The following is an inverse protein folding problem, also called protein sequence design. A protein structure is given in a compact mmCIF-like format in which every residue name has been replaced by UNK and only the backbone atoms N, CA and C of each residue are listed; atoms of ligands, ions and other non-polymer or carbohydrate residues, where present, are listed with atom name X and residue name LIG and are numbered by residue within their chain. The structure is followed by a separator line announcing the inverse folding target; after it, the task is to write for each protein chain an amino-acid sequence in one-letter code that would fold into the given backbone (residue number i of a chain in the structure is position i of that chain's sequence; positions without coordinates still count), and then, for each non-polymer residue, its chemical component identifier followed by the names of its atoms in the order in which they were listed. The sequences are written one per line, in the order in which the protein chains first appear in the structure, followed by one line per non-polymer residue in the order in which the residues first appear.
data_IF_995467579361
#
_entry.id   IF_995467579361
#
_cell.length_a   1.000
_cell.length_b   1.000
_cell.length_c   1.000
_cell.angle_alpha   90.00
_cell.angle_beta   90.00
_cell.angle_gamma   90.00
#
_symmetry.space_group_name_H-M   'P 1'
#
loop_
_entity.id
_entity.type
_entity.pdbx_description
1 polymer ?
#
# COMPACT_ATOMS: atom_id res chain seq x y z
N UNK A 1 -1.67 0.69 -0.10
CA UNK A 1 -2.58 0.12 -0.70
C UNK A 1 -2.81 -0.81 -1.41
N UNK A 2 -2.41 -0.29 -2.69
CA UNK A 2 -2.51 -0.74 -3.98
C UNK A 2 -1.34 -1.63 -4.08
N UNK A 3 0.22 -1.19 -3.88
CA UNK A 3 0.70 -2.12 -3.72
C UNK A 3 0.95 -3.08 -2.42
N UNK A 4 0.32 -3.12 -1.78
CA UNK A 4 0.49 -3.72 -0.08
C UNK A 4 0.12 -5.11 -0.11
N UNK A 5 -1.17 -4.66 -1.09
CA UNK A 5 -2.40 -6.07 -1.64
C UNK A 5 -1.83 -6.66 -2.67
N UNK A 6 -0.64 -6.07 -3.32
CA UNK A 6 -0.02 -6.60 -4.72
C UNK A 6 1.13 -7.52 -4.37
N UNK A 7 2.06 -7.43 -3.51
CA UNK A 7 3.11 -8.08 -3.14
C UNK A 7 2.59 -8.76 -2.64
N UNK A 8 1.68 -9.20 -1.31
CA UNK A 8 1.18 -10.16 -0.32
C UNK A 8 0.21 -11.49 -1.58
N UNK A 9 -0.20 -10.87 -2.50
CA UNK A 9 -0.62 -11.95 -3.60
C UNK A 9 0.30 -12.26 -4.40
N UNK A 10 1.47 -11.77 -4.30
CA UNK A 10 2.39 -12.32 -4.87
C UNK A 10 3.30 -13.02 -3.71
N UNK A 11 2.51 -13.03 -2.51
CA UNK A 11 3.53 -13.40 -1.30
C UNK A 11 4.69 -14.39 -0.98
N UNK A 12 4.99 -14.33 0.13
CA UNK A 12 6.16 -15.48 0.64
C UNK A 12 5.85 -16.51 0.49
N UNK A 13 6.46 -17.54 0.57
CA UNK A 13 5.53 -18.83 0.57
C UNK A 13 5.24 -19.15 2.65
N UNK A 14 5.74 -18.31 2.97
CA UNK A 14 4.62 -18.20 4.28
C UNK A 14 3.68 -17.12 4.28
N UNK A 15 3.68 -16.77 3.32
CA UNK A 15 2.16 -15.75 3.37
C UNK A 15 1.44 -16.75 2.89
N UNK A 16 1.90 -17.99 1.98
CA UNK A 16 0.24 -19.20 1.52
C UNK A 16 -0.44 -19.68 2.99
N UNK A 17 1.07 -20.08 3.88
CA UNK A 17 0.31 -20.96 4.88
C UNK A 17 -0.25 -19.35 5.77
N UNK A 18 -0.17 -18.77 5.65
CA UNK A 18 -0.89 -17.06 6.82
C UNK A 18 -2.27 -16.87 5.72
N UNK A 19 -3.00 -17.45 4.52
CA UNK A 19 -4.36 -17.49 4.08
C UNK A 19 -4.86 -18.57 4.93
N UNK A 20 -4.26 -19.58 5.56
CA UNK A 20 -4.72 -21.18 5.97
C UNK A 20 -5.51 -20.60 7.17
N UNK A 21 -4.75 -19.37 7.90
CA UNK A 21 -4.86 -19.12 9.56
C UNK A 21 -6.11 -18.22 9.24
N UNK A 22 -6.88 -18.54 10.52
CA UNK A 22 -7.98 -17.37 10.78
C UNK A 22 -7.78 -16.37 11.36
N UNK A 23 -8.26 -15.15 10.86
CA UNK A 23 -8.56 -13.70 11.82
C UNK A 23 -8.79 -13.79 13.08
N UNK A 24 -8.11 -12.80 13.98
CA UNK A 24 -8.03 -12.66 15.21
C UNK A 24 -9.51 -13.23 15.74
N UNK A 25 -10.47 -13.54 16.46
CA UNK A 25 -11.79 -13.45 16.94
C UNK A 25 -11.96 -12.47 17.95
N UNK A 26 -10.96 -12.14 18.26
CA UNK A 26 -10.67 -10.66 19.23
C UNK A 26 -9.97 -9.54 19.27
N UNK A 27 -10.31 -8.70 19.50
CA UNK A 27 -9.56 -6.89 19.58
C UNK A 27 -7.96 -7.72 20.73
N UNK A 28 -8.14 -8.18 21.60
CA UNK A 28 -7.27 -8.55 22.03
C UNK A 28 -5.81 -9.32 21.85
N UNK A 29 -6.70 -10.56 20.90
CA UNK A 29 -5.99 -11.69 20.24
C UNK A 29 -5.12 -10.69 18.99
N UNK A 30 -5.85 -9.77 18.75
CA UNK A 30 -5.25 -8.86 17.13
C UNK A 30 -3.89 -8.11 17.99
N UNK A 31 -3.79 -7.34 18.40
CA UNK A 31 -3.04 -6.48 19.61
C UNK A 31 -2.05 -7.13 20.48
N UNK A 32 -2.66 -8.19 21.15
CA UNK A 32 -2.04 -9.05 22.24
C UNK A 32 -2.04 -8.30 23.22
N UNK A 33 -3.37 -8.25 23.62
CA UNK A 33 -3.31 -7.24 24.65
C UNK A 33 -4.42 -7.75 25.71
N UNK A 34 -3.87 -7.82 27.54
CA UNK A 34 -5.94 -8.28 28.24
C UNK A 34 -7.22 -7.34 27.91
N UNK A 35 -6.43 -6.20 27.47
CA UNK A 35 -7.63 -5.41 27.15
C UNK A 35 -7.87 -4.16 25.52
N UNK A 36 -8.52 -4.21 24.88
CA UNK A 36 -7.95 -2.94 23.87
C UNK A 36 -8.98 -1.82 24.20
N UNK A 37 -7.96 -0.64 24.14
CA UNK A 37 -7.69 0.63 24.49
C UNK A 37 -9.07 1.37 23.42
N UNK A 38 -9.21 2.70 23.89
CA UNK A 38 -10.44 2.86 23.09
C UNK A 38 -10.00 3.08 21.01
N UNK A 39 -8.94 3.36 20.78
CA UNK A 39 -7.79 3.26 19.52
C UNK A 39 -8.27 1.38 18.81
N UNK A 40 -7.73 0.86 19.75
CA UNK A 40 -7.53 -0.64 19.02
C UNK A 40 -9.10 -0.93 18.91
N UNK A 41 -9.91 -0.71 20.06
CA UNK A 41 -11.54 -1.07 19.71
C UNK A 41 -11.49 -0.46 18.04
N UNK A 42 -10.89 0.67 17.85
CA UNK A 42 -12.06 1.53 17.32
C UNK A 42 -11.50 0.95 15.57
N UNK A 43 -9.83 0.95 15.53
CA UNK A 43 -9.36 0.05 14.42
C UNK A 43 -10.03 -1.65 14.29
N UNK A 44 -10.62 -2.28 15.19
CA UNK A 44 -11.44 -3.56 15.65
C UNK A 44 -12.34 -3.32 14.92
N UNK A 45 -13.01 -2.49 15.00
CA UNK A 45 -14.59 -2.02 14.22
C UNK A 45 -14.55 -1.69 13.21
N UNK A 46 -13.59 -1.37 12.49
CA UNK A 46 -13.38 -0.91 11.04
C UNK A 46 -12.33 -2.33 10.71
N UNK A 47 -11.64 -3.13 11.05
CA UNK A 47 -11.60 -4.33 10.25
C UNK A 47 -12.97 -5.59 10.55
N UNK A 48 -13.49 -5.42 11.32
CA UNK A 48 -14.17 -6.52 10.94
C UNK A 48 -15.98 -5.81 9.98
N UNK A 49 -15.71 -4.41 9.80
CA UNK A 49 -17.13 -3.84 8.98
C UNK A 49 -16.40 -2.77 8.63
N UNK A 50 -16.02 -2.69 7.43
CA UNK A 50 -14.55 -1.99 6.49
C UNK A 50 -15.69 -0.71 6.21
N UNK A 51 -16.95 -1.07 5.56
CA UNK A 51 -18.12 -0.50 4.83
C UNK A 51 -16.82 -0.26 3.30
N UNK A 52 -17.78 0.48 2.36
CA UNK A 52 -17.55 0.51 1.10
C UNK A 52 -16.35 1.82 0.93
N UNK A 53 -16.65 2.34 2.32
CA UNK A 53 -14.96 3.72 1.78
C UNK A 53 -13.51 3.04 1.84
N UNK A 54 -13.71 1.72 2.48
CA UNK A 54 -12.27 1.27 2.83
C UNK A 54 -12.21 0.56 1.45
N UNK A 55 -11.21 1.16 0.45
CA UNK A 55 -10.79 0.70 -0.92
C UNK A 55 -9.74 -0.47 -0.49
N UNK A 56 -8.89 -0.44 0.20
CA UNK A 56 -7.64 -1.70 0.49
C UNK A 56 -8.90 -2.50 0.84
N UNK A 57 -9.99 -2.77 1.86
CA UNK A 57 -9.94 -4.13 2.28
C UNK A 57 -10.79 -4.35 1.11
N UNK A 58 -12.22 -3.92 0.27
CA UNK A 58 -12.53 -4.10 -0.57
C UNK A 58 -12.02 -4.73 -1.61
N UNK A 59 -10.66 -3.91 -2.23
CA UNK A 59 -9.78 -4.29 -3.34
C UNK A 59 -9.18 -5.68 -3.13
N UNK A 60 -8.38 -6.11 -1.70
CA UNK A 60 -8.26 -7.19 -1.33
C UNK A 60 -9.25 -8.37 -1.33
N UNK A 61 -10.48 -8.12 -0.56
CA UNK A 61 -11.79 -9.20 -0.86
C UNK A 61 -11.62 -9.70 -1.84
N UNK A 62 -12.02 -8.72 -2.82
CA UNK A 62 -11.85 -9.28 -4.35
C UNK A 62 -10.65 -9.75 -4.87
N UNK A 63 -10.01 -9.70 -4.63
CA UNK A 63 -8.57 -10.94 -4.93
C UNK A 63 -9.11 -12.07 -4.45
N UNK A 64 -9.08 -12.32 -2.98
CA UNK A 64 -9.50 -13.22 -2.23
C UNK A 64 -10.01 -14.20 -2.75
N UNK A 65 -11.48 -13.56 -2.89
CA UNK A 65 -12.59 -14.04 -3.39
C UNK A 65 -12.40 -15.13 -4.72
N UNK A 66 -11.44 -13.96 -5.63
CA UNK A 66 -11.36 -14.86 -6.90
C UNK A 66 -10.09 -16.01 -6.53
N UNK A 67 -9.14 -15.60 -6.05
CA UNK A 67 -8.23 -17.18 -5.58
C UNK A 67 -8.98 -18.34 -4.82
N UNK A 68 -10.17 -17.73 -4.15
CA UNK A 68 -10.84 -18.38 -3.36
C UNK A 68 -11.62 -19.48 -4.46
N UNK A 69 -12.21 -18.94 -4.95
CA UNK A 69 -13.26 -19.56 -6.22
C UNK A 69 -12.49 -19.87 -7.47
N UNK A 70 -10.88 -19.97 -7.92
CA UNK A 70 -10.04 -20.18 -8.65
C UNK A 70 -10.05 -22.06 -8.49
N UNK A 71 -9.51 -22.38 -6.62
CA UNK A 71 -9.01 -23.76 -6.27
C UNK A 71 -7.40 -23.56 -6.75
N UNK A 72 -6.67 -22.22 -7.02
CA UNK A 72 -5.30 -22.46 -7.04
C UNK A 72 -4.85 -21.66 -6.10
N UNK A 73 -3.93 -22.25 -5.38
CA UNK A 73 -2.65 -21.41 -4.95
C UNK A 73 -1.88 -20.39 -5.47
N UNK A 74 -1.86 -19.20 -5.19
CA UNK A 74 -0.92 -17.94 -5.75
C UNK A 74 0.78 -18.27 -6.20
N UNK A 75 1.27 -18.01 -6.79
CA UNK A 75 2.64 -18.62 -6.84
C UNK A 75 3.08 -16.98 -6.77
N UNK A 76 4.48 -17.07 -6.05
CA UNK A 76 5.43 -16.03 -6.01
C UNK A 76 5.38 -15.67 -7.60
N UNK A 77 5.39 -13.86 -7.22
CA UNK A 77 5.73 -12.96 -8.56
C UNK A 77 4.64 -13.57 -9.70
N UNK A 78 3.04 -14.00 -9.45
CA UNK A 78 2.22 -14.66 -10.35
C UNK A 78 1.23 -13.20 -9.91
N UNK A 79 0.70 -12.26 -10.77
CA UNK A 79 -0.01 -11.15 -10.93
C UNK A 79 -1.55 -11.27 -11.54
N UNK A 80 -1.69 -12.69 -11.87
CA UNK A 80 -2.85 -12.86 -12.90
C UNK A 80 -4.04 -12.92 -11.84
N UNK A 81 -4.11 -12.78 -10.31
CA UNK A 81 -4.93 -12.70 -9.39
C UNK A 81 -5.54 -11.35 -8.97
N UNK A 82 -3.95 -10.36 -9.25
CA UNK A 82 -4.64 -8.86 -9.18
C UNK A 82 -5.32 -8.72 -10.20
N UNK A 83 -4.90 -9.23 -11.67
CA UNK A 83 -5.83 -8.55 -12.95
C UNK A 83 -7.53 -9.34 -12.54
N UNK A 84 -7.37 -10.11 -12.72
CA UNK A 84 -8.71 -10.60 -11.77
C UNK A 84 -9.54 -9.85 -11.19
N UNK A 85 -8.96 -9.29 -9.97
CA UNK A 85 -9.23 -8.97 -9.10
C UNK A 85 -9.65 -6.88 -9.58
N UNK A 86 -8.76 -6.99 -9.93
CA UNK A 86 -8.90 -5.21 -10.71
C UNK A 86 -10.02 -5.06 -11.22
N UNK A 87 -10.39 -6.54 -12.25
CA UNK A 87 -11.72 -6.73 -12.95
C UNK A 87 -12.46 -6.57 -11.95
N UNK A 88 -13.05 -7.72 -11.01
CA UNK A 88 -13.86 -7.75 -10.84
C UNK A 88 -14.28 -6.14 -9.78
N UNK A 89 -13.06 -5.84 -8.97
CA UNK A 89 -13.55 -4.63 -8.05
C UNK A 89 -13.21 -3.45 -9.04
N UNK A 90 -13.42 -3.41 -9.74
CA UNK A 90 -13.59 -2.07 -11.08
C UNK A 90 -14.67 -1.74 -11.48
N UNK A 91 -15.36 -3.22 -11.61
CA UNK A 91 -16.77 -3.12 -12.31
C UNK A 91 -17.69 -3.14 -11.58
N UNK A 92 -17.71 -2.51 -10.35
CA UNK A 92 -18.59 -2.51 -9.09
C UNK A 92 -19.04 -0.87 -8.89
N UNK A 93 -19.65 -0.83 -8.68
CA UNK A 93 -20.74 0.38 -8.05
C UNK A 93 -19.16 1.04 -6.76
N UNK A 94 -19.34 2.22 -7.14
CA UNK A 94 -18.49 3.03 -5.83
C UNK A 94 -19.19 3.99 -5.10
N UNK A 95 -19.60 3.45 -3.68
CA UNK A 95 -20.68 4.69 -2.70
C UNK A 95 -19.93 5.14 -2.12
N UNK A 96 -18.91 6.24 -2.16
CA UNK A 96 -18.24 7.02 -0.96
C UNK A 96 -18.09 8.07 -1.27
N UNK A 97 -18.84 9.33 -0.32
CA UNK A 97 -18.69 10.58 -0.32
C UNK A 97 -17.69 10.97 0.17
N UNK A 98 -17.16 12.13 -0.08
CA UNK A 98 -15.97 12.80 0.80
C UNK A 98 -16.60 13.21 2.29
N UNK A 99 -17.68 13.58 2.50
CA UNK A 99 -18.08 13.83 3.52
C UNK A 99 -18.35 12.58 4.15
N UNK A 100 -18.54 11.45 3.70
CA UNK A 100 -18.50 10.07 4.77
C UNK A 100 -16.97 9.81 5.25
N UNK A 101 -16.19 9.69 3.97
CA UNK A 101 -14.85 9.44 4.21
C UNK A 101 -14.08 10.33 5.21
N UNK A 102 -14.24 11.84 5.49
CA UNK A 102 -14.07 12.88 6.29
C UNK A 102 -14.43 12.76 7.81
N UNK A 103 -15.72 12.39 7.92
CA UNK A 103 -16.11 11.74 9.00
C UNK A 103 -15.56 10.35 9.58
N UNK A 104 -14.90 9.64 8.60
CA UNK A 104 -14.29 8.62 9.22
C UNK A 104 -12.75 8.84 9.79
N UNK A 105 -11.98 9.22 9.04
CA UNK A 105 -10.87 9.52 8.84
C UNK A 105 -10.32 10.88 10.76
N UNK A 106 -11.36 11.53 9.99
CA UNK A 106 -11.06 12.83 10.94
C UNK A 106 -11.69 11.90 12.65
N UNK A 107 -13.10 10.85 12.75
CA UNK A 107 -13.02 10.28 14.06
C UNK A 107 -11.72 9.34 14.42
N UNK A 108 -11.03 8.75 13.49
CA UNK A 108 -9.54 8.09 13.79
C UNK A 108 -8.59 9.36 14.18
N UNK A 109 -8.38 9.84 13.59
CA UNK A 109 -7.24 11.65 13.63
C UNK A 109 -7.94 11.70 15.65
N UNK A 110 -8.84 11.69 15.88
CA UNK A 110 -9.20 11.94 16.98
C UNK A 110 -8.54 11.25 18.21
N UNK A 111 -9.51 9.85 17.99
CA UNK A 111 -9.06 8.89 19.27
C UNK A 111 -8.18 8.47 18.81
N UNK A 112 -7.41 7.97 17.89
CA UNK A 112 -6.09 7.70 18.03
C UNK A 112 -4.64 8.43 18.02
N UNK A 113 -4.84 9.76 18.45
CA UNK A 113 -4.44 11.19 18.90
C UNK A 113 -2.61 10.61 18.87
N UNK A 114 -2.64 9.67 19.97
CA UNK A 114 -1.64 9.05 20.86
C UNK A 114 -0.96 8.35 19.55
N UNK A 115 -1.44 6.87 19.17
CA UNK A 115 -0.81 6.39 18.54
C UNK A 115 -0.25 6.83 16.92
N UNK A 116 -0.88 8.44 16.36
CA UNK A 116 -0.50 8.51 15.17
C UNK A 116 0.10 10.03 15.54
N UNK A 117 0.85 9.98 16.62
CA UNK A 117 2.24 10.65 17.43
C UNK A 117 3.22 10.13 17.16
N UNK A 118 3.24 8.59 17.18
CA UNK A 118 4.38 7.89 16.89
C UNK A 118 4.77 7.66 15.63
N UNK A 119 6.30 7.70 15.39
CA UNK A 119 7.19 7.55 14.12
C UNK A 119 7.29 6.39 13.83
N UNK A 120 7.03 5.93 13.18
CA UNK A 120 7.64 4.50 11.98
C UNK A 120 8.48 4.86 11.39
N UNK A 121 9.51 3.68 11.13
CA UNK A 121 10.30 3.63 10.14
C UNK A 121 9.51 3.04 8.76
N UNK A 122 9.22 3.65 7.92
CA UNK A 122 8.28 3.21 6.77
C UNK A 122 9.38 2.08 5.86
N UNK A 123 10.49 2.70 5.83
CA UNK A 123 11.64 1.85 5.21
C UNK A 123 11.94 0.77 5.31
N UNK A 124 11.40 0.03 6.23
CA UNK A 124 12.09 -1.34 7.54
C UNK A 124 11.13 -2.19 7.09
N UNK A 125 11.83 -3.66 7.37
CA UNK A 125 11.05 -4.48 7.00
C UNK A 125 9.58 -4.63 8.21
N UNK A 126 8.38 -4.56 7.29
CA UNK A 126 7.24 -4.64 8.37
C UNK A 126 7.26 -5.22 9.76
N UNK A 127 7.63 -6.64 9.45
CA UNK A 127 7.53 -7.30 10.99
C UNK A 127 8.48 -6.72 12.01
N UNK A 128 9.36 -5.65 11.67
CA UNK A 128 10.48 -5.11 12.73
C UNK A 128 10.04 -3.90 13.00
N UNK A 129 8.33 -3.65 13.14
CA UNK A 129 7.24 -2.58 13.41
C UNK A 129 7.06 -3.31 14.80
N UNK A 130 7.71 -3.28 15.80
CA UNK A 130 7.42 -3.29 17.24
C UNK A 130 5.83 -2.48 18.10
N UNK A 131 5.62 -1.10 17.39
CA UNK A 131 4.13 -0.71 17.87
C UNK A 131 3.19 -1.24 16.71
N UNK A 132 2.57 -2.60 17.24
CA UNK A 132 1.70 -2.66 16.45
C UNK A 132 0.22 -2.06 16.16
N UNK A 133 0.13 -0.99 17.46
CA UNK A 133 -0.76 -0.42 17.78
C UNK A 133 -0.87 1.45 16.73
N UNK A 134 0.03 1.66 16.96
CA UNK A 134 0.58 2.60 16.11
C UNK A 134 0.71 2.40 14.52
N UNK A 135 1.00 1.35 14.28
CA UNK A 135 0.97 0.87 13.16
C UNK A 135 -0.57 0.26 12.32
N UNK A 136 -1.32 -0.05 13.14
CA UNK A 136 -2.87 -0.23 12.91
C UNK A 136 -3.24 0.97 12.87
N UNK A 137 -3.17 2.29 13.85
CA UNK A 137 -3.66 3.40 13.15
C UNK A 137 -3.34 3.93 12.12
N UNK A 138 -2.17 4.08 11.50
CA UNK A 138 -1.82 4.60 10.31
C UNK A 138 -2.73 3.93 9.70
N UNK A 139 -2.31 2.53 9.42
CA UNK A 139 -2.91 1.63 8.31
C UNK A 139 -4.20 1.84 8.40
N UNK A 140 -5.25 1.85 8.98
CA UNK A 140 -6.75 2.61 9.43
C UNK A 140 -7.25 3.81 8.81
N UNK A 141 -6.14 4.74 8.92
CA UNK A 141 -6.20 5.90 8.83
C UNK A 141 -6.31 6.27 7.30
N UNK A 142 -4.64 5.40 6.82
CA UNK A 142 -4.35 5.67 5.09
C UNK A 142 -5.80 4.91 4.74
N UNK A 143 -5.86 4.12 5.02
CA UNK A 143 -7.39 2.90 4.18
C UNK A 143 -8.58 3.91 3.72
N UNK A 144 -8.56 4.73 4.62
CA UNK A 144 -9.94 5.75 4.39
C UNK A 144 -9.72 7.16 3.69
N UNK A 145 -8.84 7.51 4.35
CA UNK A 145 -7.98 8.81 3.85
C UNK A 145 -7.98 8.63 2.36
N UNK A 146 -7.21 7.59 2.33
CA UNK A 146 -6.31 7.55 0.44
C UNK A 146 -8.02 6.49 -0.63
N UNK A 147 -9.04 6.38 0.28
CA UNK A 147 -10.01 5.42 -0.09
C UNK A 147 -10.95 5.66 -1.81
N UNK A 148 -10.78 7.21 -1.80
CA UNK A 148 -11.56 7.75 -2.84
C UNK A 148 -10.78 7.51 -3.89
N UNK A 149 -9.38 8.35 -3.82
CA UNK A 149 -7.87 8.45 -4.73
C UNK A 149 -7.49 7.21 -5.27
N UNK A 150 -7.47 6.02 -4.34
CA UNK A 150 -7.24 4.75 -4.42
C UNK A 150 -8.27 3.93 -5.67
N UNK A 151 -9.23 4.01 -5.25
CA UNK A 151 -10.60 3.50 -6.01
C UNK A 151 -10.19 4.37 -7.57
N UNK A 152 -9.83 5.65 -7.88
CA UNK A 152 -9.65 5.90 -9.17
C UNK A 152 -8.49 5.71 -9.77
N UNK A 153 -7.28 5.77 -8.88
CA UNK A 153 -6.62 5.06 -9.47
C UNK A 153 -6.18 3.77 -9.79
N UNK A 154 -6.57 2.96 -9.29
CA UNK A 154 -6.89 1.27 -9.55
C UNK A 154 -7.60 1.16 -10.53
N UNK A 155 -8.50 1.78 -10.94
CA UNK A 155 -9.51 1.65 -11.63
C UNK A 155 -9.04 2.43 -13.01
N UNK A 156 -8.32 3.26 -13.11
CA UNK A 156 -7.52 4.03 -14.50
C UNK A 156 -7.04 3.25 -15.86
N UNK A 157 -7.72 3.54 -16.11
CA UNK A 157 -6.77 2.56 -17.94
C UNK A 157 -5.92 3.46 -18.18
N UNK A 158 -5.07 3.03 -19.16
CA UNK A 158 -3.79 3.18 -19.90
C UNK A 158 -4.69 3.47 -21.58
N UNK A 159 -4.26 3.94 -22.61
CA UNK A 159 -4.33 4.11 -23.65
C UNK A 159 -4.84 3.03 -24.53
N UNK A 160 -4.62 1.50 -24.04
CA UNK A 160 -4.57 0.20 -24.56
C UNK A 160 -5.95 -0.42 -23.85
N UNK A 161 -6.50 0.03 -22.94
CA UNK A 161 -7.35 -0.39 -22.22
C UNK A 161 -7.24 -1.06 -20.66
N UNK A 162 -6.10 -1.58 -20.61
CA UNK A 162 -5.25 -1.84 -19.27
C UNK A 162 -5.06 -1.08 -17.75
N UNK A 163 -5.27 -1.70 -17.04
CA UNK A 163 -4.87 -1.08 -16.11
C UNK A 163 -4.14 -0.62 -15.29
N UNK A 164 -3.74 0.75 -15.33
CA UNK A 164 -2.01 1.68 -14.90
C UNK A 164 -1.37 1.14 -13.85
N UNK A 165 -2.43 0.38 -12.89
CA UNK A 165 -1.65 0.05 -12.00
C UNK A 165 -1.61 -1.64 -11.72
N UNK A 166 -1.70 -2.63 -12.78
CA UNK A 166 -1.59 -3.75 -13.43
C UNK A 166 -0.35 -3.49 -14.17
N UNK A 167 -0.11 -2.35 -15.16
CA UNK A 167 1.01 -2.68 -16.01
C UNK A 167 2.03 -2.17 -15.08
N UNK A 168 2.03 -1.03 -14.29
CA UNK A 168 2.92 -0.99 -13.29
C UNK A 168 4.12 -2.23 -12.39
N UNK A 169 2.44 -2.48 -12.15
CA UNK A 169 3.00 -3.78 -10.99
C UNK A 169 3.30 -5.02 -11.46
N UNK A 170 2.91 -4.95 -12.84
CA UNK A 170 4.05 -6.40 -13.92
C UNK A 170 5.13 -5.44 -14.30
N UNK A 171 5.65 -4.87 -14.34
CA UNK A 171 6.75 -3.81 -14.51
C UNK A 171 7.75 -4.26 -13.36
N UNK A 172 7.01 -3.53 -12.07
CA UNK A 172 7.90 -3.75 -10.93
C UNK A 172 8.46 -5.01 -10.49
N UNK A 173 7.01 -5.82 -10.41
CA UNK A 173 7.26 -7.67 -10.03
C UNK A 173 8.19 -8.38 -11.08
N UNK A 174 8.49 -8.13 -12.05
CA UNK A 174 9.19 -8.61 -13.46
C UNK A 174 10.64 -8.34 -13.03
N UNK A 175 10.97 -6.96 -12.61
CA UNK A 175 12.18 -6.26 -11.69
C UNK A 175 12.45 -6.98 -10.74
N UNK A 176 11.79 -7.01 -9.70
CA UNK A 176 11.79 -7.74 -8.58
C UNK A 176 12.11 -8.74 -8.50
N UNK A 177 11.93 -10.00 -9.55
CA UNK A 177 12.02 -11.59 -9.85
C UNK A 177 13.35 -10.97 -10.24
N UNK A 178 14.06 -10.68 -10.99
CA UNK A 178 15.45 -10.27 -11.67
C UNK A 178 16.21 -9.97 -10.48
N UNK A 179 16.18 -8.81 -9.71
CA UNK A 179 17.04 -8.39 -8.85
C UNK A 179 17.05 -8.96 -7.60
N UNK A 180 15.97 -9.51 -6.84
CA UNK A 180 16.31 -11.06 -5.94
C UNK A 180 16.82 -12.03 -6.31
N UNK A 181 16.73 -12.21 -7.54
CA UNK A 181 17.25 -14.06 -8.34
C UNK A 181 15.77 -15.25 -8.08
N UNK A 182 14.92 -14.18 -8.19
CA UNK A 182 13.24 -14.96 -7.83
C UNK A 182 13.29 -15.76 -6.40
N UNK A 183 13.75 -14.79 -5.38
CA UNK A 183 13.51 -14.69 -4.02
C UNK A 183 12.18 -14.59 -3.81
N UNK A 184 11.59 -15.62 -2.98
CA UNK A 184 10.10 -16.15 -2.70
C UNK A 184 9.70 -14.78 -1.58
N UNK A 185 10.93 -14.95 -0.69
CA UNK A 185 10.67 -13.88 0.71
C UNK A 185 11.01 -12.60 -0.02
N UNK A 186 11.01 -11.97 -1.25
CA UNK A 186 11.14 -10.82 -1.46
C UNK A 186 10.32 -9.79 -1.33
N UNK A 187 10.19 -8.51 0.03
CA UNK A 187 8.72 -8.12 0.03
C UNK A 187 9.35 -6.47 -0.43
N UNK A 188 8.53 -5.27 -0.88
CA UNK A 188 8.53 -4.06 -0.90
C UNK A 188 8.18 -3.39 0.59
N UNK A 189 9.12 -2.27 0.69
CA UNK A 189 8.96 -1.18 1.92
C UNK A 189 7.61 -0.46 1.82
N UNK A 190 6.97 -0.02 2.78
CA UNK A 190 5.91 0.74 2.61
C UNK A 190 5.88 2.21 2.19
N UNK A 191 7.37 2.35 1.86
CA UNK A 191 7.36 3.59 1.22
C UNK A 191 7.70 3.49 0.10
N UNK A 192 7.92 2.34 -1.03
CA UNK A 192 8.31 2.19 -2.13
C UNK A 192 9.64 2.50 -2.56
N UNK A 193 10.54 2.53 -1.36
CA UNK A 193 12.33 3.14 -1.91
C UNK A 193 13.31 1.54 -2.07
N UNK A 194 12.61 0.32 -1.01
CA UNK A 194 13.34 -0.62 -1.05
C UNK A 194 12.34 -2.01 -1.61
N UNK A 195 12.94 -3.00 -1.93
CA UNK A 195 12.47 -4.29 -1.92
C UNK A 195 13.54 -4.80 -1.04
N UNK A 196 13.40 -5.32 -0.01
CA UNK A 196 13.92 -6.01 0.88
C UNK A 196 13.71 -7.81 0.90
N UNK A 197 15.09 -8.46 0.58
CA UNK A 197 15.16 -10.12 0.34
C UNK A 197 14.86 -10.71 2.08
N UNK A 198 14.36 -12.11 1.41
CA UNK A 198 14.48 -13.19 2.79
C UNK A 198 16.20 -13.06 3.88
N UNK A 199 16.78 -12.65 3.14
CA UNK A 199 17.89 -12.46 4.13
C UNK A 199 18.42 -10.99 4.62
N UNK A 200 17.20 -10.30 4.36
CA UNK A 200 17.11 -8.82 5.12
C UNK A 200 17.92 -7.92 4.06
N UNK A 201 18.41 -8.24 2.94
CA UNK A 201 19.46 -7.41 2.25
C UNK A 201 18.49 -6.50 1.64
N UNK A 202 18.38 -5.04 1.67
CA UNK A 202 17.79 -3.86 0.93
C UNK A 202 18.35 -3.38 -0.31
N UNK A 203 17.48 -3.43 -1.33
CA UNK A 203 17.55 -3.24 -2.98
C UNK A 203 17.24 -2.08 -3.15
N UNK A 204 17.40 -1.04 -3.19
CA UNK A 204 16.92 -0.08 -3.96
C UNK A 204 16.08 0.29 -4.89
N UNK A 205 14.61 0.61 -5.22
CA UNK A 205 13.82 0.82 -6.25
C UNK A 205 14.24 1.79 -6.91
N UNK A 206 14.80 2.02 -8.42
CA UNK A 206 15.13 2.73 -9.41
C UNK A 206 14.37 3.97 -9.09
N UNK A 207 14.73 5.17 -9.48
CA UNK A 207 13.48 6.44 -8.94
C UNK A 207 12.74 6.41 -10.65
N UNK A 208 13.65 5.82 -11.74
CA UNK A 208 12.99 5.70 -13.14
C UNK A 208 11.76 4.63 -13.27
N UNK A 209 11.80 4.22 -12.40
CA UNK A 209 10.12 3.32 -12.02
C UNK A 209 8.98 4.39 -12.25
N UNK A 210 9.20 5.47 -11.55
CA UNK A 210 7.79 6.84 -10.93
C UNK A 210 7.83 7.66 -12.19
N UNK A 211 8.58 7.55 -13.28
CA UNK A 211 8.53 8.02 -14.64
C UNK A 211 8.09 7.77 -15.73
N UNK A 212 7.16 5.77 -15.24
CA UNK A 212 6.62 5.29 -16.37
C UNK A 212 5.13 6.68 -16.08
N UNK A 213 4.72 6.65 -17.25
CA UNK A 213 3.31 6.99 -17.79
C UNK A 213 2.04 6.74 -16.81
N UNK A 214 1.83 5.63 -16.44
CA UNK A 214 0.79 4.50 -16.11
C UNK A 214 1.25 5.16 -14.44
N UNK A 215 2.25 5.08 -14.10
CA UNK A 215 2.99 5.52 -12.59
C UNK A 215 2.43 7.24 -12.08
N UNK A 216 3.16 7.90 -13.41
CA UNK A 216 2.45 9.56 -13.16
C UNK A 216 0.82 9.57 -13.09
N UNK A 217 0.24 9.06 -13.94
CA UNK A 217 -1.39 9.38 -13.98
C UNK A 217 -1.94 8.74 -12.65
N UNK A 218 -1.53 8.01 -12.04
CA UNK A 218 -1.90 7.57 -10.70
C UNK A 218 -2.07 8.57 -9.39
N UNK A 219 -0.74 8.89 -9.66
CA UNK A 219 0.10 9.96 -8.86
C UNK A 219 -0.43 10.96 -8.84
N UNK A 220 -0.60 11.86 -9.68
CA UNK A 220 -1.30 12.81 -10.26
C UNK A 220 -2.66 13.00 -9.33
N UNK A 221 -3.96 11.76 -9.61
CA UNK A 221 -4.64 11.51 -8.86
C UNK A 221 -5.01 11.90 -7.29
N UNK A 222 -3.50 11.08 -6.69
CA UNK A 222 -3.17 11.25 -5.34
C UNK A 222 -2.73 12.45 -4.66
N UNK A 223 -2.10 12.92 -5.47
CA UNK A 223 -1.38 14.60 -5.56
C UNK A 223 -2.53 15.42 -5.48
N UNK A 224 -3.63 15.62 -6.26
CA UNK A 224 -4.66 16.70 -6.44
C UNK A 224 -5.26 16.77 -5.12
N UNK A 225 -5.41 15.39 -4.46
CA UNK A 225 -6.63 14.56 -4.04
C UNK A 225 -5.73 15.45 -2.45
N UNK A 226 -4.24 14.99 -1.89
CA UNK A 226 -3.65 15.15 -0.96
C UNK A 226 -3.86 16.94 -0.82
N UNK A 227 -3.73 17.76 -1.94
CA UNK A 227 -3.66 18.89 -1.60
C UNK A 227 -4.87 19.68 -1.28
N UNK A 228 -6.06 18.69 -1.94
CA UNK A 228 -7.61 19.27 -1.34
C UNK A 228 -7.95 19.02 -0.30
N UNK A 229 -7.16 17.79 0.12
CA UNK A 229 -7.68 17.08 1.77
C UNK A 229 -6.75 16.91 2.09
N UNK A 230 -6.35 17.73 2.79
CA UNK A 230 -5.03 17.71 3.84
C UNK A 230 -5.16 17.22 5.17
N UNK A 231 -4.68 16.38 5.75
CA UNK A 231 -4.49 15.80 6.96
C UNK A 231 -4.16 17.21 8.01
N UNK A 232 -4.30 16.92 9.28
CA UNK A 232 -3.39 17.39 10.60
C UNK A 232 -1.87 17.53 10.32
N UNK A 233 -1.24 18.60 10.18
CA UNK A 233 0.19 18.97 10.05
C UNK A 233 1.04 17.75 10.22
N UNK A 234 0.88 17.21 11.99
CA UNK A 234 1.89 16.56 12.70
C UNK A 234 1.51 15.16 11.93
N UNK A 235 0.69 14.63 11.63
CA UNK A 235 0.02 13.45 11.01
C UNK A 235 0.96 13.15 9.80
N UNK A 236 0.71 14.17 8.73
CA UNK A 236 1.21 14.58 7.42
C UNK A 236 2.75 14.25 7.79
N UNK A 237 3.70 15.16 8.69
CA UNK A 237 4.57 15.18 9.05
C UNK A 237 5.16 13.54 9.44
N UNK A 238 4.28 13.05 10.57
CA UNK A 238 4.90 11.25 10.42
C UNK A 238 4.82 10.70 9.35
N UNK A 239 4.05 10.86 8.88
CA UNK A 239 3.63 9.83 7.23
C UNK A 239 4.67 10.40 6.83
N UNK A 240 4.59 11.60 5.92
CA UNK A 240 5.40 12.10 4.29
C UNK A 240 6.33 13.09 4.64
N UNK A 241 6.73 13.15 5.94
CA UNK A 241 7.55 14.72 6.30
C UNK A 241 7.54 15.42 5.93
N UNK A 242 7.46 16.21 4.57
CA UNK A 242 6.66 17.17 4.04
C UNK A 242 5.93 17.46 2.77
N UNK A 243 5.10 17.74 2.35
CA UNK A 243 4.09 18.37 0.70
C UNK A 243 5.48 18.52 -0.11
N UNK A 244 6.48 19.15 0.33
CA UNK A 244 7.49 18.66 -1.27
C UNK A 244 8.18 17.46 -1.16
N UNK A 245 8.48 16.86 0.05
CA UNK A 245 8.78 15.37 0.08
C UNK A 245 7.88 14.65 -0.45
N UNK A 246 6.39 14.52 -0.47
CA UNK A 246 5.61 14.12 -1.21
C UNK A 246 5.50 14.31 -2.58
N UNK A 247 5.99 15.21 -2.53
CA UNK A 247 5.04 15.79 -4.26
C UNK A 247 6.89 14.84 -5.42
N UNK A 248 8.09 14.86 -4.43
CA UNK A 248 8.90 14.57 -4.77
C UNK A 248 9.38 13.37 -5.44
N UNK A 249 8.57 12.53 -4.63
CA UNK A 249 8.04 11.02 -4.66
C UNK A 249 6.91 10.35 -5.20
N UNK A 250 5.69 11.71 -5.82
CA UNK A 250 4.91 10.86 -6.38
C UNK A 250 4.97 11.20 -7.70
N UNK A 251 5.88 12.16 -7.77
CA UNK A 251 5.88 13.00 -9.29
C UNK A 251 7.48 12.91 -9.49
N UNK A 252 8.57 13.06 -9.49
CA UNK A 252 9.65 12.83 -9.29
C UNK A 252 10.07 14.05 -10.86
N UNK A 253 10.90 14.61 -10.72
CA UNK A 253 11.71 14.92 -11.97
C UNK A 253 12.23 14.16 -13.00
N UNK A 254 11.23 13.88 -13.86
CA UNK A 254 11.51 12.92 -14.81
C UNK A 254 12.13 13.94 -16.13
N UNK A 255 13.58 14.22 -15.57
CA UNK A 255 13.79 14.49 -17.18
C UNK A 255 14.18 13.45 -18.38
N UNK A 256 12.81 13.67 -19.43
CA UNK A 256 12.93 13.34 -20.16
C UNK A 256 13.79 13.50 -21.25
N UNK A 257 15.25 13.02 -21.07
CA UNK A 257 16.09 12.92 -22.22
C UNK A 257 15.58 12.31 -23.60
N UNK A 258 14.53 13.20 -24.16
CA UNK A 258 14.37 12.56 -25.72
C UNK A 258 16.32 12.15 -26.36
N UNK A 259 16.21 10.58 -26.73
CA UNK A 259 16.75 10.15 -27.85
C UNK A 259 16.97 9.04 -27.72
N UNK A 260 16.97 8.35 -29.44
CA UNK A 260 16.52 7.03 -29.39
C UNK A 260 17.54 6.02 -28.73
N UNK A 261 16.64 4.41 -28.46
CA UNK A 261 17.59 3.06 -28.44
C UNK A 261 18.37 2.95 -27.98
N UNK A 262 19.49 3.26 -27.90
CA UNK A 262 20.15 2.87 -27.20
C UNK A 262 21.52 4.18 -26.22
N UNK A 263 21.12 4.41 -24.66
CA UNK A 263 22.11 4.83 -23.87
C UNK A 263 21.09 4.84 -22.74
N UNK A 264 20.70 3.70 -22.35
CA UNK A 264 20.68 3.62 -20.40
C UNK A 264 22.08 3.62 -19.93
N UNK A 265 22.05 4.99 -18.93
CA UNK A 265 22.91 4.88 -17.66
C UNK A 265 23.67 6.19 -17.82
N UNK A 266 23.37 7.17 -16.84
CA UNK A 266 23.96 8.21 -16.00
C UNK A 266 22.74 9.33 -15.15
N UNK A 267 22.34 8.05 -14.03
CA UNK A 267 21.98 8.88 -13.03
C UNK A 267 22.78 9.49 -12.14
N UNK A 268 23.59 10.64 -12.15
CA UNK A 268 23.87 11.31 -11.23
C UNK A 268 23.83 10.79 -9.90
N UNK A 269 24.65 10.42 -9.20
CA UNK A 269 24.97 10.18 -7.24
C UNK A 269 25.10 11.35 -7.04
N UNK A 270 24.75 11.34 -5.73
CA UNK A 270 25.10 12.48 -5.14
C UNK A 270 23.95 14.04 -5.26
N UNK A 271 22.87 13.73 -4.82
CA UNK A 271 22.04 14.64 -3.56
C UNK A 271 22.67 13.99 -2.05
N UNK A 272 23.32 14.97 -1.33
CA UNK A 272 23.30 14.85 0.27
C UNK A 272 21.96 14.64 0.71
N UNK A 273 20.85 14.72 -0.15
CA UNK A 273 19.78 15.10 0.83
C UNK A 273 19.51 13.99 2.28
N UNK A 274 19.92 14.66 3.17
CA UNK A 274 20.26 13.62 4.87
C UNK A 274 19.09 12.76 4.84
N UNK A 275 19.74 11.75 5.60
CA UNK A 275 18.68 10.42 6.04
C UNK A 275 17.85 11.72 6.52
N UNK A 276 16.81 11.34 5.67
CA UNK A 276 14.89 11.88 6.54
C UNK A 276 14.02 11.26 6.00
N UNK A 277 13.12 10.56 6.86
CA UNK A 277 11.94 9.87 6.27
C UNK A 277 11.24 9.83 5.24
N UNK A 278 11.69 9.94 4.50
CA UNK A 278 10.60 9.76 3.50
C UNK A 278 9.26 8.51 3.51
N UNK A 279 8.30 8.39 3.61
CA UNK A 279 6.83 8.53 2.54
C UNK A 279 6.15 7.31 3.86
N UNK A 280 5.05 7.09 4.04
CA UNK A 280 4.75 5.46 4.50
C UNK A 280 3.11 5.53 3.47
N UNK A 281 3.02 5.94 2.63
CA UNK A 281 1.81 5.81 1.74
C UNK A 281 2.48 4.93 0.48
N UNK A 282 2.67 3.91 0.73
CA UNK A 282 1.68 3.45 0.08
C UNK A 282 1.37 1.47 0.69
N UNK A 283 2.23 1.35 2.18
CA UNK A 283 2.39 -0.06 2.46
C UNK A 283 1.01 -0.45 3.04
N UNK A 284 0.05 0.35 3.14
CA UNK A 284 -1.06 0.28 4.11
C UNK A 284 -1.38 -0.46 5.20
N UNK A 285 -1.29 -2.18 4.78
CA UNK A 285 -1.60 -3.24 5.30
C UNK A 285 -0.35 -4.39 5.63
N UNK A 286 0.27 -4.92 4.51
CA UNK A 286 0.85 -5.86 4.26
C UNK A 286 0.98 -7.06 5.38
N UNK A 287 2.11 -6.94 5.75
CA UNK A 287 2.32 -8.65 6.72
C UNK A 287 1.20 -8.79 7.95
N UNK A 288 0.76 -7.98 8.34
CA UNK A 288 -1.35 -8.44 9.37
C UNK A 288 -2.28 -8.70 8.52
N UNK A 289 -2.35 -7.97 7.63
CA UNK A 289 -3.69 -8.07 6.61
C UNK A 289 -4.22 -8.98 5.46
N UNK A 290 -3.27 -10.07 5.43
CA UNK A 290 -3.27 -11.31 4.41
C UNK A 290 -4.44 -12.07 5.41
N UNK A 291 -4.59 -11.94 6.90
CA UNK A 291 -5.53 -12.30 8.12
C UNK A 291 -6.54 -11.36 7.77
N UNK A 292 -6.77 -10.52 7.56
CA UNK A 292 -8.14 -9.32 7.85
C UNK A 292 -9.04 -9.40 6.21
N UNK A 293 -8.52 -10.47 5.35
CA UNK A 293 -9.46 -10.79 4.33
C UNK A 293 -10.85 -11.87 4.08
N UNK A 294 -10.22 -13.18 5.54
CA UNK A 294 -11.32 -13.97 5.66
C UNK A 294 -12.57 -13.68 6.46
N UNK A 295 -12.89 -12.54 6.96
CA UNK A 295 -13.95 -12.30 7.61
C UNK A 295 -15.07 -10.94 6.87
N UNK A 296 -14.47 -10.99 5.75
CA UNK A 296 -15.46 -10.45 5.01
C UNK A 296 -16.45 -10.92 4.08
N UNK A 297 -16.44 -12.44 4.68
CA UNK A 297 -17.41 -13.24 4.09
C UNK A 297 -18.50 -13.57 5.51
#
# INVERSE_FOLDING_TARGET
MIFSLQVQANGDYGDSEQWEHDFPDTCQELFKTKHCNKCQSLMWNHFKNPGQCATAFNFGRDIFEVIKDSGEKPKPYDVTFIKKGLNKYCHEGFHCSQNKVEKIYNNIQKVCKHELSVKLDWSDHPENIKDITSYAAYGTLLTYYTGIPARKALCTKNNHGDFCSFEFIKKLTKWMKKKTNADPKAIITHDLRFVIKGDGKKIRIPKSFFCDPCWRKMAHIYGDYIEDHRLKKSIEKNIWGSSHDLKELYLPHCTYHKRGLGEILKVRSDSKLSERSANPVFGVLSHRMNKFHSLAI
#
